data_IF_798449016194
#
_entry.id   IF_798449016194
#
_cell.length_a   1.000
_cell.length_b   1.000
_cell.length_c   1.000
_cell.angle_alpha   90.00
_cell.angle_beta   90.00
_cell.angle_gamma   90.00
#
_symmetry.space_group_name_H-M   'P 1'
#
loop_
_entity.id
_entity.type
_entity.pdbx_description
1 polymer ?
#
# COMPACT_ATOMS: atom_id res chain seq x y z
N UNK A 1 26.84 -33.83 40.05
CA UNK A 1 26.96 -33.02 39.84
C UNK A 1 26.02 -31.77 40.36
N UNK A 2 26.07 -30.66 40.65
CA UNK A 2 25.30 -29.51 41.65
C UNK A 2 23.61 -29.48 41.55
N UNK A 3 23.09 -29.45 42.32
CA UNK A 3 21.17 -28.83 41.80
C UNK A 3 21.81 -27.40 41.35
N UNK A 4 22.43 -26.57 41.75
CA UNK A 4 22.92 -25.27 41.22
C UNK A 4 22.89 -25.58 39.25
N UNK A 5 23.75 -25.92 39.03
CA UNK A 5 23.84 -26.35 37.39
C UNK A 5 22.86 -26.73 37.02
N UNK A 6 21.80 -27.68 37.98
CA UNK A 6 19.89 -27.90 36.99
C UNK A 6 19.52 -26.43 36.68
N UNK A 7 19.72 -25.72 38.33
CA UNK A 7 18.75 -24.44 38.08
C UNK A 7 19.03 -23.51 36.85
N UNK A 8 20.39 -23.46 36.90
CA UNK A 8 21.37 -22.38 35.70
C UNK A 8 21.03 -23.00 34.09
N UNK A 9 20.87 -24.49 34.02
CA UNK A 9 20.76 -24.79 32.50
C UNK A 9 19.04 -24.56 32.81
N UNK A 10 18.38 -24.69 33.41
CA UNK A 10 16.63 -24.43 33.18
C UNK A 10 16.26 -23.46 32.66
N UNK A 11 16.98 -22.21 33.29
CA UNK A 11 16.78 -20.65 33.22
C UNK A 11 17.06 -20.75 31.56
N UNK A 12 18.75 -21.20 31.35
CA UNK A 12 19.31 -20.97 30.03
C UNK A 12 18.06 -21.55 28.70
N UNK A 13 17.35 -22.78 29.45
CA UNK A 13 16.40 -23.18 28.64
C UNK A 13 14.84 -22.52 28.32
N UNK A 14 14.05 -22.06 29.51
CA UNK A 14 13.50 -20.57 29.57
C UNK A 14 13.57 -19.68 28.87
N UNK A 15 14.66 -18.87 28.45
CA UNK A 15 15.38 -18.28 27.62
C UNK A 15 14.82 -18.57 26.27
N UNK A 16 15.72 -19.13 25.62
CA UNK A 16 15.51 -19.67 24.66
C UNK A 16 14.39 -19.89 24.67
N UNK A 17 13.27 -20.77 24.78
CA UNK A 17 12.32 -21.02 25.03
C UNK A 17 11.11 -19.92 24.21
N UNK A 18 11.52 -18.58 25.27
CA UNK A 18 10.64 -17.39 25.25
C UNK A 18 11.09 -16.88 23.86
N UNK A 19 12.37 -16.34 23.72
CA UNK A 19 13.15 -16.09 22.33
C UNK A 19 12.56 -16.62 21.58
N UNK A 20 12.34 -17.87 21.32
CA UNK A 20 11.30 -18.85 19.86
C UNK A 20 10.02 -18.21 20.07
N UNK A 21 8.98 -18.14 20.97
CA UNK A 21 7.89 -17.91 21.13
C UNK A 21 7.63 -16.10 20.48
N UNK A 22 8.47 -15.45 21.01
CA UNK A 22 8.87 -14.30 20.26
C UNK A 22 8.81 -14.39 19.01
N UNK A 23 9.44 -14.96 18.26
CA UNK A 23 10.11 -14.87 16.83
C UNK A 23 9.01 -15.79 16.11
N UNK A 24 8.05 -16.68 16.21
CA UNK A 24 7.08 -17.47 16.23
C UNK A 24 6.04 -16.53 15.74
N UNK A 25 5.21 -15.18 16.60
CA UNK A 25 4.37 -14.53 16.46
C UNK A 25 4.96 -13.72 14.46
N UNK A 26 4.58 -14.35 13.61
CA UNK A 26 4.23 -13.16 12.36
C UNK A 26 3.60 -12.46 12.23
N UNK A 27 4.04 -11.01 12.88
CA UNK A 27 3.36 -9.71 13.19
C UNK A 27 2.67 -8.96 12.04
N UNK A 28 1.45 -9.37 12.17
CA UNK A 28 0.53 -8.61 10.70
C UNK A 28 0.82 -7.01 10.87
N UNK A 29 1.51 -7.06 9.41
CA UNK A 29 2.50 -5.70 9.31
C UNK A 29 1.95 -5.04 7.97
N UNK A 30 0.39 -4.36 8.37
CA UNK A 30 0.26 -3.88 6.79
C UNK A 30 0.02 -2.04 7.22
N UNK A 31 0.80 -1.04 6.73
CA UNK A 31 1.18 -0.11 6.30
C UNK A 31 0.76 1.15 5.21
N UNK A 32 0.69 2.06 5.98
CA UNK A 32 0.54 3.19 4.71
C UNK A 32 2.00 3.62 4.50
N UNK A 33 2.23 3.89 3.36
CA UNK A 33 4.17 4.00 2.68
C UNK A 33 3.91 4.89 1.76
N UNK A 34 5.01 5.80 1.53
CA UNK A 34 4.67 6.93 0.49
C UNK A 34 5.57 6.45 -0.87
N UNK A 35 5.67 6.52 -1.75
CA UNK A 35 5.79 6.12 -3.27
C UNK A 35 6.12 7.18 -4.49
N UNK A 36 6.78 7.12 -4.76
CA UNK A 36 6.52 8.17 -5.94
C UNK A 36 6.20 7.91 -7.36
N UNK A 37 4.76 8.37 -7.87
CA UNK A 37 5.02 8.03 -9.44
C UNK A 37 5.25 9.07 -10.50
N UNK A 38 5.11 8.88 -11.38
CA UNK A 38 5.27 9.70 -12.68
C UNK A 38 3.52 9.72 -13.48
N UNK A 39 3.20 11.42 -12.98
CA UNK A 39 1.76 11.55 -13.33
C UNK A 39 1.59 12.37 -14.56
N UNK A 40 0.75 11.77 -15.83
CA UNK A 40 0.56 13.28 -17.20
C UNK A 40 -1.23 13.17 -17.09
N UNK A 41 -1.08 14.64 -16.95
CA UNK A 41 -2.72 14.64 -17.48
C UNK A 41 -2.75 15.58 -18.85
N UNK A 42 -3.44 15.48 -19.42
CA UNK A 42 -4.04 16.16 -20.57
C UNK A 42 -5.15 16.85 -20.73
N UNK A 43 -5.45 17.99 -21.47
CA UNK A 43 -6.19 18.95 -21.27
C UNK A 43 -6.88 18.73 -22.79
N UNK A 44 -7.99 18.89 -23.25
CA UNK A 44 -8.33 18.59 -24.08
C UNK A 44 -9.58 19.97 -24.74
N UNK A 45 -10.16 20.59 -25.68
CA UNK A 45 -11.09 21.62 -25.82
C UNK A 45 -11.96 20.57 -26.07
N UNK A 46 -13.13 21.76 -26.31
CA UNK A 46 -14.64 21.17 -26.41
C UNK A 46 -14.67 20.40 -28.17
N UNK A 47 -13.87 20.30 -28.76
CA UNK A 47 -14.14 19.72 -30.14
C UNK A 47 -13.02 18.52 -29.97
N UNK A 48 -12.13 18.07 -28.73
CA UNK A 48 -11.43 17.06 -28.51
C UNK A 48 -10.22 16.88 -28.76
N UNK A 49 -9.66 18.09 -29.74
CA UNK A 49 -8.43 18.44 -30.05
C UNK A 49 -7.29 18.50 -28.54
N UNK A 50 -6.20 18.20 -28.44
CA UNK A 50 -4.97 18.22 -27.27
C UNK A 50 -4.95 20.02 -27.20
N UNK A 51 -5.02 20.15 -25.94
CA UNK A 51 -4.41 21.46 -25.75
C UNK A 51 -3.20 21.99 -25.26
N UNK A 52 -2.63 20.86 -24.36
CA UNK A 52 -1.89 20.75 -23.77
C UNK A 52 -1.32 19.59 -22.79
N UNK A 53 -0.49 18.62 -22.69
CA UNK A 53 -0.21 17.62 -21.65
C UNK A 53 1.17 18.25 -20.62
N UNK A 54 0.86 17.93 -19.25
CA UNK A 54 1.06 18.31 -18.21
C UNK A 54 1.44 17.10 -17.57
N UNK A 55 2.55 17.16 -17.56
CA UNK A 55 3.79 15.97 -16.57
C UNK A 55 4.52 16.19 -15.20
N UNK A 56 4.89 15.26 -14.53
CA UNK A 56 5.57 15.89 -13.21
C UNK A 56 5.39 14.12 -12.16
N UNK A 57 6.75 13.99 -11.41
CA UNK A 57 6.45 12.99 -10.07
C UNK A 57 6.04 13.39 -8.90
N UNK A 58 5.02 12.80 -8.42
CA UNK A 58 4.72 12.74 -7.31
C UNK A 58 4.41 11.80 -5.87
N UNK A 59 4.96 12.25 -5.11
CA UNK A 59 4.87 11.40 -4.15
C UNK A 59 2.86 10.82 -3.57
N UNK A 60 2.99 9.68 -3.67
CA UNK A 60 1.79 9.49 -3.26
C UNK A 60 1.79 8.29 -2.29
N UNK A 61 0.80 8.16 -1.26
CA UNK A 61 1.04 7.18 -0.25
C UNK A 61 0.54 5.68 -0.85
N UNK A 62 0.36 4.44 -0.68
CA UNK A 62 0.04 3.21 -1.29
C UNK A 62 0.14 1.75 -0.14
N UNK A 63 -0.70 1.27 0.28
CA UNK A 63 -0.99 -0.02 0.89
C UNK A 63 0.24 -1.03 0.93
N UNK A 64 1.02 -1.36 1.76
CA UNK A 64 2.39 -2.47 1.45
C UNK A 64 2.21 -3.00 3.11
N UNK A 65 2.54 -4.44 2.99
CA UNK A 65 2.28 -5.35 3.98
C UNK A 65 2.16 -6.51 4.23
N UNK A 66 1.88 -7.61 5.03
CA UNK A 66 1.63 -8.85 4.92
C UNK A 66 0.54 -9.03 6.57
N UNK A 67 -0.66 -9.88 6.22
CA UNK A 67 -2.15 -9.99 6.90
C UNK A 67 -1.87 -11.55 6.90
N UNK A 68 -2.32 -11.80 7.72
CA UNK A 68 -2.35 -13.45 8.87
C UNK A 68 -3.83 -13.70 7.71
N UNK A 69 -3.35 -15.22 7.17
CA UNK A 69 -4.15 -16.01 6.25
C UNK A 69 -3.77 -17.30 6.47
N UNK A 70 -5.02 -18.11 6.26
CA UNK A 70 -4.87 -19.29 6.31
C UNK A 70 -6.14 -20.12 5.76
N UNK A 71 -5.72 -21.57 5.43
CA UNK A 71 -6.35 -22.39 4.37
C UNK A 71 -6.48 -23.59 5.18
N UNK A 72 -7.49 -24.40 5.32
CA UNK A 72 -7.96 -25.77 5.87
C UNK A 72 -8.45 -26.46 5.20
N UNK A 73 -8.23 -27.89 5.16
CA UNK A 73 -9.41 -28.49 4.28
C UNK A 73 -11.09 -28.56 4.78
N UNK A 74 -11.63 -28.71 4.00
CA UNK A 74 -12.98 -28.80 4.22
C UNK A 74 -13.82 -29.13 3.21
N UNK A 75 -14.19 -30.55 3.62
CA UNK A 75 -16.08 -31.34 2.88
C UNK A 75 -17.25 -30.42 2.60
N UNK A 76 -17.37 -29.00 3.33
CA UNK A 76 -18.70 -28.44 3.21
C UNK A 76 -18.18 -27.53 1.85
N UNK A 77 -17.18 -27.22 1.70
CA UNK A 77 -16.81 -26.43 0.34
C UNK A 77 -16.46 -26.58 -0.96
N UNK A 78 -17.27 -26.70 -1.82
CA UNK A 78 -16.85 -27.51 -3.56
C UNK A 78 -15.29 -27.41 -3.74
N UNK A 79 -14.81 -26.46 -3.29
CA UNK A 79 -12.83 -26.55 -3.74
C UNK A 79 -12.23 -27.38 -2.53
N UNK A 80 -12.83 -28.20 -1.56
CA UNK A 80 -12.00 -29.14 -0.90
C UNK A 80 -11.25 -28.55 0.14
N UNK A 81 -11.41 -26.78 0.30
CA UNK A 81 -10.80 -26.28 1.22
C UNK A 81 -11.94 -24.80 1.45
N UNK A 82 -11.95 -24.52 2.89
CA UNK A 82 -12.00 -23.29 3.71
C UNK A 82 -10.67 -21.89 3.85
N UNK A 83 -10.89 -21.24 3.22
CA UNK A 83 -10.06 -19.96 3.00
C UNK A 83 -10.21 -19.55 3.56
N UNK A 84 -9.50 -18.37 4.74
CA UNK A 84 -9.49 -17.14 5.56
C UNK A 84 -8.95 -16.44 5.16
N UNK A 85 -8.65 -15.41 3.82
CA UNK A 85 -7.99 -14.55 3.54
C UNK A 85 -8.02 -13.21 3.58
N UNK A 86 -6.86 -12.55 3.84
CA UNK A 86 -7.08 -10.78 4.44
C UNK A 86 -5.48 -10.27 3.45
N UNK A 87 -6.32 -9.45 2.90
CA UNK A 87 -5.23 -8.61 2.14
C UNK A 87 -4.81 -7.19 2.73
N UNK A 88 -3.45 -6.20 2.75
CA UNK A 88 -3.82 -5.12 2.99
C UNK A 88 -4.21 -3.94 1.96
N UNK A 89 -5.42 -3.56 2.72
CA UNK A 89 -6.11 -2.64 1.65
C UNK A 89 -6.26 -1.22 2.46
N UNK A 90 -6.88 -0.05 1.60
CA UNK A 90 -6.81 1.05 1.73
C UNK A 90 -8.20 1.08 3.36
N UNK A 91 -8.23 1.61 3.78
CA UNK A 91 -9.23 2.19 4.55
C UNK A 91 -9.92 3.14 4.65
N UNK A 92 -8.92 4.30 4.38
CA UNK A 92 -9.56 5.73 3.82
C UNK A 92 -8.82 6.45 2.88
N UNK A 93 -9.91 6.93 2.23
CA UNK A 93 -8.76 7.99 0.63
C UNK A 93 -8.93 9.34 1.23
N UNK A 94 -7.91 10.13 1.13
CA UNK A 94 -7.95 11.36 1.06
C UNK A 94 -7.79 12.01 -0.37
N UNK A 95 -8.64 13.35 -0.31
CA UNK A 95 -8.42 13.82 -1.67
C UNK A 95 -7.42 15.06 -1.40
N UNK A 96 -6.29 15.32 -2.60
CA UNK A 96 -5.40 16.52 -2.54
C UNK A 96 -5.16 17.07 -3.37
N UNK A 97 -5.10 18.44 -4.03
CA UNK A 97 -4.37 18.48 -5.65
C UNK A 97 -2.96 18.52 -5.59
N UNK A 98 -2.35 18.74 -6.73
CA UNK A 98 -1.28 18.88 -7.13
C UNK A 98 -1.02 19.54 -7.93
N UNK A 99 0.32 19.96 -8.62
CA UNK A 99 0.46 21.39 -9.52
C UNK A 99 1.48 20.56 -10.40
N UNK A 100 1.55 20.11 -11.58
CA UNK A 100 2.28 19.36 -12.51
C UNK A 100 2.59 20.70 -13.12
N UNK A 101 4.52 20.70 -13.38
CA UNK A 101 4.93 21.89 -13.72
C UNK A 101 5.93 21.55 -15.37
N UNK A 102 5.54 20.43 -15.87
CA UNK A 102 5.86 19.92 -17.15
C UNK A 102 4.94 20.17 -18.50
N UNK A 103 4.90 21.12 -18.43
CA UNK A 103 3.45 21.18 -19.74
C UNK A 103 4.07 21.88 -20.71
N UNK A 104 3.58 20.79 -22.12
CA UNK A 104 3.87 21.06 -23.37
C UNK A 104 2.47 21.11 -23.90
N UNK A 105 2.69 22.01 -25.59
CA UNK A 105 1.99 21.75 -25.99
C UNK A 105 2.05 20.36 -27.36
N UNK A 106 0.54 20.47 -28.31
CA UNK A 106 0.70 19.58 -29.20
C UNK A 106 1.71 19.21 -29.87
N UNK A 107 2.99 20.39 -30.42
CA UNK A 107 3.93 20.41 -30.98
C UNK A 107 5.09 20.22 -30.63
N UNK A 108 4.71 19.73 -29.07
CA UNK A 108 5.90 19.53 -28.05
C UNK A 108 6.67 20.71 -27.56
N UNK A 109 6.58 21.76 -27.59
CA UNK A 109 6.98 22.95 -27.25
C UNK A 109 6.74 22.77 -26.00
N UNK A 110 7.42 23.65 -24.83
CA UNK A 110 7.34 23.93 -23.34
C UNK A 110 6.55 25.18 -23.62
N UNK A 111 5.88 25.35 -22.34
CA UNK A 111 4.37 26.26 -21.99
C UNK A 111 5.17 26.61 -20.83
N UNK A 112 5.63 28.34 -21.06
CA UNK A 112 6.33 29.30 -20.13
C UNK A 112 4.97 29.92 -19.57
N UNK A 113 4.09 30.38 -20.13
CA UNK A 113 2.77 31.58 -19.87
C UNK A 113 2.59 30.78 -18.41
N UNK A 114 2.12 31.67 -17.24
CA UNK A 114 1.95 31.55 -15.41
C UNK A 114 0.65 30.82 -16.14
N UNK A 115 -0.22 31.04 -16.79
CA UNK A 115 -1.72 29.99 -16.55
C UNK A 115 -1.33 28.57 -17.61
N UNK A 116 -0.14 28.50 -18.60
CA UNK A 116 -0.17 27.53 -19.69
C UNK A 116 0.69 26.26 -18.53
N UNK A 117 1.60 26.95 -18.23
CA UNK A 117 3.16 26.04 -17.63
C UNK A 117 2.69 25.37 -16.24
N UNK A 118 1.93 25.21 -15.76
CA UNK A 118 0.93 24.98 -14.82
C UNK A 118 -0.23 24.22 -14.99
N UNK A 119 -0.76 23.11 -14.42
CA UNK A 119 -1.75 22.27 -14.35
C UNK A 119 -2.33 21.66 -13.04
N UNK A 120 -3.19 22.04 -12.35
CA UNK A 120 -3.80 21.72 -10.66
C UNK A 120 -4.72 19.88 -10.99
N UNK A 121 -4.21 18.89 -10.46
CA UNK A 121 -5.29 17.67 -10.51
C UNK A 121 -5.27 17.57 -9.48
N UNK A 122 -6.33 16.79 -8.99
CA UNK A 122 -7.24 16.09 -7.80
C UNK A 122 -6.47 14.66 -7.94
N UNK A 123 -5.80 14.64 -7.00
CA UNK A 123 -5.60 12.90 -6.71
C UNK A 123 -5.89 12.31 -5.46
N UNK A 124 -6.15 10.94 -5.38
CA UNK A 124 -7.05 10.33 -4.63
C UNK A 124 -5.73 9.41 -3.67
N UNK A 125 -5.70 9.64 -2.87
CA UNK A 125 -4.49 8.60 -2.25
C UNK A 125 -4.76 8.17 -0.89
N UNK A 126 -4.07 6.37 -0.17
CA UNK A 126 -4.55 6.02 0.99
C UNK A 126 -4.27 7.04 2.05
N UNK A 127 -4.68 7.40 3.19
CA UNK A 127 -4.80 8.43 4.01
C UNK A 127 -4.67 6.63 5.62
N UNK A 128 -4.69 5.64 5.24
CA UNK A 128 -4.85 4.46 6.15
C UNK A 128 -5.14 3.32 5.50
N UNK A 129 -4.15 2.17 5.97
CA UNK A 129 -4.44 0.99 5.31
C UNK A 129 -4.26 0.08 6.57
N UNK A 130 -5.50 -1.26 6.16
CA UNK A 130 -5.83 -2.43 6.97
C UNK A 130 -5.95 -3.47 6.40
N UNK A 131 -5.47 -4.77 7.05
CA UNK A 131 -6.27 -5.97 6.66
C UNK A 131 -7.61 -6.58 6.41
N UNK A 132 -8.18 -6.45 5.36
CA UNK A 132 -9.74 -7.02 5.12
C UNK A 132 -9.76 -8.34 4.58
N UNK A 133 -10.74 -8.48 4.80
CA UNK A 133 -11.01 -10.20 4.28
C UNK A 133 -10.92 -9.80 2.91
N UNK A 134 -10.75 -11.14 1.81
CA UNK A 134 -10.22 -10.68 0.64
C UNK A 134 -12.27 -10.82 0.02
N UNK A 135 -12.41 -10.98 -0.83
CA UNK A 135 -13.21 -10.59 -1.76
C UNK A 135 -15.06 -9.87 -1.21
N UNK A 136 -14.39 -9.26 0.12
CA UNK A 136 -15.23 -8.26 0.60
C UNK A 136 -15.12 -6.85 -0.21
N UNK A 137 -16.14 -6.77 -0.91
CA UNK A 137 -15.94 -5.01 -1.49
C UNK A 137 -17.10 -3.94 -1.18
N UNK A 138 -18.14 -4.48 0.29
CA UNK A 138 -18.98 -4.12 0.92
C UNK A 138 -19.19 -2.32 1.30
N UNK A 139 -17.72 -1.86 0.73
CA UNK A 139 -17.40 -0.67 1.45
C UNK A 139 -17.06 0.44 0.32
#
# INVERSE_FOLDING_TARGET
>A
MSSINIKILSIYFIQVFFVVILQCAAEEACETIPSEIHVTKEEYDDMGRLVRSCSGEVSVNKCEGMCSSQVRPSISTPTGFSKDCFCCRENFLRERLITLTHCYDPDGVRLEDEDSAIMEVRLREPDDCKCYKCGDYSR
#
